data_IF_040558022132
#
_entry.id   IF_040558022132
#
_cell.length_a   1.000
_cell.length_b   1.000
_cell.length_c   1.000
_cell.angle_alpha   90.00
_cell.angle_beta   90.00
_cell.angle_gamma   90.00
#
_symmetry.space_group_name_H-M   'P 1'
#
loop_
_entity.id
_entity.type
_entity.pdbx_description
1 polymer ?
#
# COMPACT_ATOMS: atom_id res chain seq x y z
N UNK A 1 -32.16 -34.89 41.63
CA UNK A 1 -31.72 -35.13 42.24
C UNK A 1 -30.17 -35.27 41.16
N UNK A 2 -29.93 -34.58 40.21
CA UNK A 2 -28.65 -34.75 39.32
C UNK A 2 -27.65 -33.58 39.58
N UNK A 3 -28.30 -32.40 39.82
CA UNK A 3 -27.48 -31.35 40.21
C UNK A 3 -26.41 -31.27 41.34
N UNK A 4 -26.56 -32.14 42.47
CA UNK A 4 -25.58 -31.82 43.25
C UNK A 4 -23.85 -32.01 43.33
N UNK A 5 -24.29 -33.42 42.58
CA UNK A 5 -22.94 -34.46 42.38
C UNK A 5 -22.06 -33.25 41.37
N UNK A 6 -22.39 -32.78 40.31
CA UNK A 6 -21.63 -31.84 39.88
C UNK A 6 -20.96 -30.60 40.47
N UNK A 7 -21.77 -30.12 41.28
CA UNK A 7 -21.56 -29.04 42.32
C UNK A 7 -20.16 -28.87 43.38
N UNK A 8 -20.28 -30.93 43.83
CA UNK A 8 -19.66 -30.62 44.90
C UNK A 8 -18.23 -31.20 44.17
N UNK A 9 -18.10 -31.56 43.01
CA UNK A 9 -17.09 -32.27 42.11
C UNK A 9 -15.95 -30.54 42.11
N UNK A 10 -16.68 -29.40 41.70
CA UNK A 10 -16.20 -28.41 41.58
C UNK A 10 -15.65 -27.54 42.84
N UNK A 11 -16.56 -28.02 43.87
CA UNK A 11 -16.04 -27.86 44.97
C UNK A 11 -14.80 -28.37 45.28
N UNK A 12 -14.35 -29.46 45.47
CA UNK A 12 -13.08 -30.30 45.59
C UNK A 12 -12.33 -30.33 44.95
N UNK A 13 -12.67 -29.63 43.44
CA UNK A 13 -11.88 -29.11 42.56
C UNK A 13 -11.16 -27.57 42.84
N UNK A 14 -11.99 -27.00 43.35
CA UNK A 14 -11.57 -25.61 43.75
C UNK A 14 -10.96 -25.33 44.69
N UNK A 15 -11.11 -26.45 45.83
CA UNK A 15 -10.55 -26.50 47.08
C UNK A 15 -9.47 -27.03 47.06
N UNK A 16 -9.00 -28.37 45.77
CA UNK A 16 -7.63 -28.86 45.72
C UNK A 16 -6.31 -27.73 45.25
N UNK A 17 -7.55 -26.79 43.96
CA UNK A 17 -6.57 -25.96 43.60
C UNK A 17 -5.89 -25.08 44.74
N UNK A 18 -7.01 -24.29 46.00
CA UNK A 18 -6.59 -23.81 46.54
C UNK A 18 -5.29 -24.05 47.78
N UNK A 19 -5.45 -25.64 47.96
CA UNK A 19 -4.33 -25.68 48.93
C UNK A 19 -2.92 -26.12 47.67
N UNK A 20 -3.08 -26.61 46.70
CA UNK A 20 -1.85 -26.63 45.72
C UNK A 20 -1.24 -25.45 45.47
N UNK A 21 -2.23 -24.12 45.02
CA UNK A 21 -1.46 -22.89 44.95
C UNK A 21 -0.83 -21.69 46.22
N UNK A 22 -1.14 -22.59 47.40
CA UNK A 22 -0.84 -22.23 48.55
C UNK A 22 0.87 -22.56 48.80
N UNK A 23 0.85 -23.86 48.29
CA UNK A 23 2.03 -23.72 48.31
C UNK A 23 3.60 -23.03 47.48
N UNK A 24 3.14 -22.97 46.20
CA UNK A 24 3.62 -22.14 45.31
C UNK A 24 3.75 -20.47 44.97
N UNK A 25 3.08 -20.12 45.88
CA UNK A 25 2.55 -18.61 45.66
C UNK A 25 3.96 -18.25 44.91
N UNK A 26 4.96 -18.13 45.17
CA UNK A 26 6.29 -17.14 44.80
C UNK A 26 6.12 -17.52 42.86
N UNK A 27 5.89 -18.95 42.48
CA UNK A 27 5.56 -19.50 41.00
C UNK A 27 4.76 -18.52 40.44
N UNK A 28 3.67 -18.74 41.12
CA UNK A 28 2.19 -18.15 40.91
C UNK A 28 2.23 -16.99 40.54
N UNK A 29 2.68 -16.12 41.34
CA UNK A 29 3.14 -14.69 41.34
C UNK A 29 3.75 -13.98 40.82
N UNK A 30 4.94 -14.50 40.07
CA UNK A 30 6.19 -14.20 39.31
C UNK A 30 6.67 -14.73 38.14
N UNK A 31 6.43 -16.31 38.49
CA UNK A 31 6.61 -17.72 36.86
C UNK A 31 5.49 -17.58 35.80
N UNK A 32 4.12 -17.37 36.66
CA UNK A 32 3.03 -17.57 35.51
C UNK A 32 2.91 -16.29 34.73
N UNK A 33 2.72 -15.05 35.93
CA UNK A 33 2.66 -13.69 34.22
C UNK A 33 3.54 -13.96 33.53
N UNK A 34 5.16 -14.07 34.13
CA UNK A 34 6.47 -14.46 32.94
C UNK A 34 6.51 -15.08 32.00
N UNK A 35 5.22 -16.75 32.20
CA UNK A 35 4.69 -17.38 30.82
C UNK A 35 3.73 -17.16 30.55
N UNK A 36 3.03 -16.55 30.80
CA UNK A 36 2.40 -15.90 30.05
C UNK A 36 2.37 -14.76 29.07
N UNK A 37 2.96 -13.83 29.54
CA UNK A 37 3.95 -13.09 28.30
C UNK A 37 4.95 -13.65 27.72
N UNK A 38 5.30 -14.83 27.45
CA UNK A 38 6.31 -15.26 27.30
C UNK A 38 5.34 -15.99 25.73
N UNK A 39 4.95 -16.48 25.84
CA UNK A 39 3.84 -17.37 24.81
C UNK A 39 2.43 -16.35 24.58
N UNK A 40 2.50 -15.71 25.04
CA UNK A 40 1.18 -14.15 24.66
C UNK A 40 2.11 -13.76 23.75
N UNK A 41 3.28 -13.27 23.65
CA UNK A 41 4.35 -12.77 22.76
C UNK A 41 5.03 -13.30 21.65
N UNK A 42 5.16 -14.65 21.71
CA UNK A 42 5.19 -15.72 20.81
C UNK A 42 3.92 -15.43 19.80
N UNK A 43 3.09 -15.45 20.52
CA UNK A 43 1.61 -16.02 19.68
C UNK A 43 1.69 -14.35 19.20
N UNK A 44 1.18 -13.46 19.56
CA UNK A 44 1.00 -12.02 19.29
C UNK A 44 2.00 -11.50 18.47
N UNK A 45 3.04 -11.51 18.08
CA UNK A 45 4.21 -10.97 17.00
C UNK A 45 3.53 -11.59 15.99
N UNK A 46 3.41 -12.90 16.14
CA UNK A 46 3.61 -13.54 14.59
C UNK A 46 2.05 -13.43 13.96
N UNK A 47 0.91 -13.07 14.95
CA UNK A 47 -0.26 -12.79 14.52
C UNK A 47 -0.43 -11.44 13.85
N UNK A 48 0.03 -10.47 14.58
CA UNK A 48 0.24 -9.26 14.33
C UNK A 48 1.12 -8.90 12.97
N UNK A 49 2.10 -9.46 13.14
CA UNK A 49 2.95 -9.80 11.40
C UNK A 49 2.34 -10.19 10.75
N UNK A 50 1.69 -11.19 10.82
CA UNK A 50 0.66 -11.73 9.09
C UNK A 50 -0.29 -11.03 9.05
N UNK A 51 -1.04 -10.43 10.30
CA UNK A 51 -2.28 -9.63 9.90
C UNK A 51 -1.73 -7.92 9.43
N UNK A 52 -0.57 -7.19 9.13
CA UNK A 52 0.46 -6.06 8.63
C UNK A 52 0.62 -6.58 6.94
N UNK A 53 1.11 -8.00 7.14
CA UNK A 53 1.09 -8.56 5.61
C UNK A 53 -0.32 -8.39 4.92
N UNK A 54 -1.29 -9.19 5.48
CA UNK A 54 -2.59 -8.75 4.82
C UNK A 54 -3.83 -8.12 5.01
N UNK A 55 -3.28 -6.90 5.61
CA UNK A 55 -3.64 -5.47 5.72
C UNK A 55 -2.79 -5.13 4.23
N UNK A 56 -1.92 -4.98 4.15
CA UNK A 56 -1.44 -4.44 2.90
C UNK A 56 -1.44 -5.20 1.91
N UNK A 57 -1.92 -6.26 1.78
CA UNK A 57 -2.40 -6.83 0.31
C UNK A 57 -3.95 -6.69 -0.06
N UNK A 58 -4.32 -6.51 0.99
CA UNK A 58 -5.96 -6.07 0.90
C UNK A 58 -6.63 -4.90 0.48
N UNK A 59 -5.50 -3.84 1.07
CA UNK A 59 -5.01 -2.23 0.84
C UNK A 59 -5.15 -2.46 -0.82
N UNK A 60 -4.45 -3.29 -1.19
CA UNK A 60 -3.84 -3.36 -2.94
C UNK A 60 -4.87 -4.24 -3.99
N UNK A 61 -5.77 -4.84 -2.76
CA UNK A 61 -7.04 -5.42 -3.54
C UNK A 61 -8.37 -4.35 -3.32
N UNK A 62 -8.43 -3.65 -3.69
CA UNK A 62 -9.87 -2.88 -3.28
C UNK A 62 -10.60 -3.68 -3.90
N UNK A 63 -11.95 -3.98 -3.03
CA UNK A 63 -12.86 -4.65 -3.74
C UNK A 63 -13.31 -4.17 -4.74
N UNK A 64 -13.76 -4.47 -5.87
CA UNK A 64 -14.53 -4.33 -6.99
C UNK A 64 -15.40 -3.54 -6.99
N UNK A 65 -16.39 -4.02 -5.98
CA UNK A 65 -17.79 -2.39 -5.53
C UNK A 65 -17.26 -1.76 -5.03
N UNK A 66 -16.24 -1.34 -4.46
CA UNK A 66 -15.90 -0.52 -4.39
C UNK A 66 -15.54 0.68 -5.17
N UNK A 67 -14.68 0.33 -5.40
CA UNK A 67 -13.62 0.75 -7.00
C UNK A 67 -14.75 1.13 -8.34
N UNK A 68 -15.95 0.70 -8.13
CA UNK A 68 -17.25 1.01 -8.92
C UNK A 68 -17.79 1.86 -8.53
N UNK A 69 -17.94 1.99 -7.17
CA UNK A 69 -19.49 3.03 -6.41
C UNK A 69 -18.23 4.44 -6.48
N UNK A 70 -16.86 4.86 -6.36
CA UNK A 70 -15.95 5.83 -6.69
C UNK A 70 -15.50 6.02 -8.05
N UNK A 71 -15.97 5.17 -9.47
CA UNK A 71 -15.42 5.65 -10.55
C UNK A 71 -13.88 5.28 -10.88
N UNK A 72 -13.29 4.63 -9.54
CA UNK A 72 -11.91 4.62 -10.39
C UNK A 72 -11.62 3.05 -10.70
N UNK A 73 -11.83 2.84 -12.29
CA UNK A 73 -11.76 1.93 -12.91
C UNK A 73 -10.23 1.80 -13.01
N UNK A 74 -9.82 0.73 -12.48
CA UNK A 74 -8.31 0.24 -12.11
C UNK A 74 -7.90 0.22 -13.92
N UNK A 75 -7.11 0.30 -15.05
CA UNK A 75 -6.57 0.55 -15.95
C UNK A 75 -6.38 -1.25 -16.51
N UNK A 76 -7.18 -1.44 -17.13
CA UNK A 76 -7.07 -3.14 -17.70
C UNK A 76 -6.07 -3.46 -18.23
N UNK A 77 -5.29 -2.31 -18.56
CA UNK A 77 -4.09 -2.95 -19.31
C UNK A 77 -2.78 -3.04 -17.86
N UNK A 78 -2.39 -3.59 -18.07
CA UNK A 78 -0.77 -3.85 -17.30
C UNK A 78 -0.21 -2.59 -17.64
N UNK A 79 0.85 -2.01 -16.97
CA UNK A 79 1.42 -0.72 -17.09
C UNK A 79 2.59 -1.21 -17.16
N UNK A 80 3.28 -2.12 -18.16
CA UNK A 80 4.79 -2.42 -17.87
C UNK A 80 5.38 -1.59 -19.18
N UNK A 81 6.33 -1.82 -18.78
CA UNK A 81 7.79 -0.21 -19.47
C UNK A 81 7.21 -0.62 -20.89
N UNK A 82 7.34 -2.10 -21.20
CA UNK A 82 7.38 -2.23 -22.70
C UNK A 82 5.98 -1.42 -23.42
N UNK A 83 4.85 -1.61 -23.16
CA UNK A 83 4.07 -0.75 -23.43
C UNK A 83 3.70 0.97 -23.67
N UNK A 84 4.26 1.04 -22.23
CA UNK A 84 4.48 2.41 -22.48
C UNK A 84 5.77 2.90 -22.65
N UNK A 85 7.04 2.50 -23.36
CA UNK A 85 7.59 2.59 -24.32
C UNK A 85 7.13 2.37 -25.83
N UNK A 86 6.29 1.46 -26.44
CA UNK A 86 5.59 1.53 -27.84
C UNK A 86 5.02 2.51 -27.85
N UNK A 87 4.29 3.27 -26.45
CA UNK A 87 3.00 4.09 -26.85
C UNK A 87 4.13 5.97 -26.48
N UNK A 88 4.93 5.78 -25.87
CA UNK A 88 5.69 7.42 -25.94
C UNK A 88 6.96 6.69 -27.62
N UNK A 89 7.30 5.64 -28.00
CA UNK A 89 8.22 5.94 -29.39
C UNK A 89 7.02 6.21 -30.73
N UNK A 90 5.68 5.79 -30.33
CA UNK A 90 4.43 5.94 -31.74
C UNK A 90 4.21 7.41 -31.59
N UNK A 91 3.99 8.16 -30.46
CA UNK A 91 3.81 9.73 -30.34
C UNK A 91 4.27 10.54 -30.12
N UNK A 92 5.80 10.19 -30.24
CA UNK A 92 7.40 11.08 -30.28
C UNK A 92 8.04 11.15 -31.65
N UNK A 93 7.80 11.95 -32.50
CA UNK A 93 8.59 12.10 -33.51
C UNK A 93 10.42 12.35 -32.87
N UNK A 94 11.05 11.49 -33.19
CA UNK A 94 12.36 11.29 -32.42
C UNK A 94 13.36 12.21 -33.34
N UNK A 95 13.26 11.75 -34.97
CA UNK A 95 13.79 12.58 -36.50
C UNK A 95 13.87 13.77 -36.11
N UNK A 96 12.42 14.56 -36.02
CA UNK A 96 12.61 16.20 -35.84
C UNK A 96 12.66 16.53 -34.49
N UNK A 97 13.42 15.94 -33.52
CA UNK A 97 13.58 16.84 -32.03
C UNK A 97 14.68 17.65 -32.24
N UNK A 98 14.29 19.20 -32.02
CA UNK A 98 15.35 19.96 -31.68
C UNK A 98 15.61 20.44 -30.47
N UNK A 99 16.61 20.68 -30.07
CA UNK A 99 16.96 21.45 -28.60
C UNK A 99 17.09 22.75 -28.66
N UNK A 100 15.57 23.13 -28.02
CA UNK A 100 15.84 24.44 -27.82
C UNK A 100 16.62 24.89 -26.48
N UNK A 101 17.27 26.09 -26.43
CA UNK A 101 18.32 26.80 -25.34
C UNK A 101 16.67 27.63 -24.93
N UNK A 102 17.19 27.76 -23.56
CA UNK A 102 16.51 28.91 -22.80
C UNK A 102 17.25 30.41 -23.44
N UNK A 103 16.77 31.37 -22.99
CA UNK A 103 17.56 32.66 -22.94
C UNK A 103 18.40 33.34 -22.00
N UNK A 104 19.69 33.29 -22.19
CA UNK A 104 20.97 33.82 -21.77
C UNK A 104 20.56 35.07 -20.11
N UNK A 105 21.18 35.50 -19.13
CA UNK A 105 20.75 36.44 -18.31
C UNK A 105 20.54 37.82 -19.07
N UNK A 106 21.37 37.63 -19.99
CA UNK A 106 21.87 39.26 -21.05
C UNK A 106 20.92 38.90 -22.50
N UNK A 107 20.30 38.01 -22.91
CA UNK A 107 19.47 38.09 -23.84
C UNK A 107 18.17 38.47 -23.45
N UNK A 108 17.48 39.38 -24.40
CA UNK A 108 16.36 40.08 -23.99
C UNK A 108 15.20 38.69 -24.23
N UNK A 109 14.66 38.18 -23.31
CA UNK A 109 13.60 37.16 -22.79
C UNK A 109 12.20 37.64 -23.69
N UNK A 110 11.80 38.31 -24.77
CA UNK A 110 10.81 39.00 -25.02
C UNK A 110 10.99 38.60 -26.20
N UNK A 111 11.63 38.73 -27.59
CA UNK A 111 12.65 38.58 -28.76
C UNK A 111 12.67 37.22 -28.78
N UNK A 112 13.17 36.38 -28.09
CA UNK A 112 13.53 35.22 -27.76
C UNK A 112 11.76 34.07 -27.82
N UNK A 113 10.83 34.69 -26.87
CA UNK A 113 9.57 34.48 -27.11
C UNK A 113 8.80 34.28 -28.20
N UNK A 114 9.29 35.85 -28.58
CA UNK A 114 8.64 36.31 -30.37
C UNK A 114 9.05 34.97 -31.34
N UNK A 115 10.58 34.72 -31.23
CA UNK A 115 10.95 33.57 -32.51
C UNK A 115 10.08 32.57 -31.92
N UNK A 116 10.28 32.27 -30.71
CA UNK A 116 9.48 30.39 -30.37
C UNK A 116 7.80 30.77 -30.90
N UNK A 117 7.63 32.20 -30.99
CA UNK A 117 6.22 31.90 -31.16
C UNK A 117 5.48 31.77 -32.57
N UNK A 118 6.74 32.68 -33.56
CA UNK A 118 6.72 32.67 -34.93
C UNK A 118 7.12 31.26 -35.33
N UNK A 119 8.00 30.18 -34.83
CA UNK A 119 8.35 29.10 -34.94
C UNK A 119 7.26 28.22 -34.86
N UNK A 120 6.39 28.45 -33.57
CA UNK A 120 5.36 27.42 -33.83
C UNK A 120 4.01 27.36 -34.72
N UNK A 121 3.91 29.14 -35.14
CA UNK A 121 2.64 28.80 -36.21
C UNK A 121 3.15 28.64 -37.72
N UNK A 122 4.81 28.34 -37.69
CA UNK A 122 5.03 28.10 -39.17
C UNK A 122 4.87 26.28 -39.00
N UNK A 123 5.44 25.70 -37.81
CA UNK A 123 4.93 24.01 -37.48
C UNK A 123 3.32 23.65 -37.85
N UNK A 124 3.07 24.99 -37.40
CA UNK A 124 1.32 24.41 -37.27
C UNK A 124 0.66 24.92 -38.64
N UNK A 125 1.38 26.00 -39.41
CA UNK A 125 1.27 26.24 -40.99
C UNK A 125 1.57 24.99 -42.03
N UNK A 126 3.00 24.14 -41.69
CA UNK A 126 3.49 23.41 -42.26
C UNK A 126 2.72 21.68 -41.58
N UNK A 127 1.90 21.31 -40.94
CA UNK A 127 1.27 20.55 -40.63
C UNK A 127 -0.15 20.83 -41.60
N UNK A 128 -0.81 21.92 -41.32
CA UNK A 128 -1.93 21.88 -42.18
C UNK A 128 -2.10 22.13 -43.33
N UNK A 129 -0.93 22.11 -43.99
CA UNK A 129 -0.12 21.86 -45.40
C UNK A 129 0.18 20.53 -45.95
N UNK A 130 0.42 19.36 -45.06
CA UNK A 130 0.97 18.43 -45.68
C UNK A 130 0.11 17.43 -45.26
N UNK A 131 -1.38 17.53 -44.61
CA UNK A 131 -2.41 16.92 -44.45
C UNK A 131 -3.42 17.53 -45.76
N UNK A 132 -3.35 18.35 -46.39
CA UNK A 132 -4.07 18.60 -48.08
C UNK A 132 -3.30 18.02 -49.36
#
# INVERSE_FOLDING_TARGET
MVTSQASELFSQLTAKWKTLSSGTRAFFKVGLPMIIMVVGGSYGLERFSSLRYDVQFRKRRIDKDIEEKFGWKKKEEPVTLEKQYEKVQGQLDVSDWENIRGPRPWEDSKEFQLKMAEQRQRRKQQSDTTDQ
#
